data_IF_833665123194
#
_entry.id   IF_833665123194
#
_cell.length_a   1.000
_cell.length_b   1.000
_cell.length_c   1.000
_cell.angle_alpha   90.00
_cell.angle_beta   90.00
_cell.angle_gamma   90.00
#
_symmetry.space_group_name_H-M   'P 1'
#
loop_
_entity.id
_entity.type
_entity.pdbx_description
1 polymer ?
#
# COMPACT_ATOMS: atom_id res chain seq x y z
N UNK A 1 12.39 -8.13 9.20
CA UNK A 1 12.25 -7.23 8.18
C UNK A 1 10.77 -7.03 7.85
N UNK A 2 9.93 -5.97 8.41
CA UNK A 2 8.53 -5.85 7.93
C UNK A 2 8.34 -6.25 6.48
N UNK A 3 7.64 -6.56 5.83
CA UNK A 3 7.56 -6.64 4.24
C UNK A 3 6.45 -5.35 3.75
N UNK A 4 6.97 -4.74 3.30
CA UNK A 4 6.75 -3.58 2.08
C UNK A 4 5.73 -3.80 1.15
N UNK A 5 5.11 -4.90 1.01
CA UNK A 5 4.75 -4.58 -0.14
C UNK A 5 3.00 -4.06 -0.05
N UNK A 6 3.28 -3.01 -0.84
CA UNK A 6 2.13 -1.85 -0.56
C UNK A 6 0.63 -2.91 -1.47
N UNK A 7 -0.42 -2.43 -0.98
CA UNK A 7 -1.62 -2.70 -1.22
C UNK A 7 -2.30 -2.50 -2.51
N UNK A 8 -1.06 -3.09 -3.51
CA UNK A 8 -1.48 -2.16 -4.74
C UNK A 8 -2.81 -2.91 -5.77
N UNK A 9 -3.55 -2.37 -5.99
CA UNK A 9 -4.61 -2.23 -6.93
C UNK A 9 -4.19 -2.11 -8.29
N UNK A 10 -3.78 -2.58 -9.31
CA UNK A 10 -3.26 -2.50 -10.38
C UNK A 10 -4.52 -2.31 -11.36
N UNK A 11 -5.77 -2.45 -10.89
CA UNK A 11 -6.88 -1.99 -11.72
C UNK A 11 -7.60 -0.91 -11.46
N UNK A 12 -6.97 -0.17 -10.08
CA UNK A 12 -7.01 0.95 -9.44
C UNK A 12 -7.45 2.49 -10.65
N UNK A 13 -8.39 3.02 -11.18
CA UNK A 13 -8.79 4.01 -12.28
C UNK A 13 -7.47 5.46 -11.30
N UNK A 14 -7.32 5.16 -10.34
CA UNK A 14 -6.33 6.34 -9.54
C UNK A 14 -4.97 6.05 -9.70
N UNK A 15 -5.07 4.80 -10.08
CA UNK A 15 -3.30 4.30 -9.94
C UNK A 15 -2.59 5.33 -11.48
N UNK A 16 -3.74 5.37 -12.75
CA UNK A 16 -3.29 6.53 -13.80
C UNK A 16 -3.49 7.44 -13.85
N UNK A 17 -3.95 8.02 -12.71
CA UNK A 17 -3.96 10.06 -12.71
C UNK A 17 -3.29 10.25 -11.62
N UNK A 18 -1.98 9.52 -12.13
CA UNK A 18 -0.89 9.98 -11.57
C UNK A 18 0.12 11.18 -11.89
N UNK A 19 0.52 11.60 -11.33
CA UNK A 19 1.94 13.07 -11.90
C UNK A 19 2.50 12.59 -12.93
N UNK A 20 2.25 13.03 -14.18
CA UNK A 20 3.01 13.19 -15.14
C UNK A 20 4.45 12.84 -15.09
N UNK A 21 5.20 13.79 -14.11
CA UNK A 21 6.71 13.46 -13.69
C UNK A 21 6.97 12.61 -13.47
N UNK A 22 6.47 11.51 -12.64
CA UNK A 22 6.88 10.29 -12.73
C UNK A 22 5.86 8.89 -12.88
N UNK A 23 5.16 9.53 -14.27
CA UNK A 23 4.29 8.16 -15.13
C UNK A 23 5.49 7.64 -15.75
N UNK A 24 6.54 7.74 -16.39
CA UNK A 24 7.70 6.85 -16.42
C UNK A 24 7.71 5.26 -15.38
N UNK A 25 7.66 5.93 -14.08
CA UNK A 25 7.83 4.80 -13.03
C UNK A 25 7.19 3.80 -12.98
N UNK A 26 5.77 3.97 -12.96
CA UNK A 26 4.65 2.95 -12.88
C UNK A 26 4.50 2.42 -14.59
N UNK A 27 4.37 3.09 -15.38
CA UNK A 27 4.65 2.73 -16.73
C UNK A 27 5.97 1.48 -16.78
N UNK A 28 6.90 1.79 -16.72
CA UNK A 28 8.18 0.71 -16.74
C UNK A 28 8.21 0.10 -15.85
N UNK A 29 7.53 -0.20 -14.37
CA UNK A 29 6.90 -0.86 -13.25
C UNK A 29 6.75 -1.76 -14.20
N UNK A 30 5.22 -1.52 -14.59
CA UNK A 30 4.62 -2.34 -14.94
C UNK A 30 4.91 -3.25 -16.44
N UNK A 31 6.13 -2.44 -17.31
CA UNK A 31 6.81 -3.62 -18.52
C UNK A 31 7.77 -4.19 -17.51
N UNK A 32 8.15 -3.78 -16.33
CA UNK A 32 9.28 -4.71 -16.36
C UNK A 32 8.08 -5.94 -15.73
N UNK A 33 7.32 -5.88 -14.42
CA UNK A 33 6.51 -6.71 -14.22
C UNK A 33 5.90 -7.51 -15.02
N UNK A 34 4.85 -7.46 -16.11
CA UNK A 34 4.57 -7.67 -16.89
C UNK A 34 5.00 -8.33 -18.46
N UNK A 35 5.79 -7.46 -18.65
CA UNK A 35 6.31 -6.97 -19.75
C UNK A 35 6.03 -6.23 -20.93
N UNK A 36 6.27 -5.39 -22.13
CA UNK A 36 5.34 -4.86 -22.86
C UNK A 36 4.37 -5.14 -23.65
N UNK A 37 3.85 -6.02 -23.66
CA UNK A 37 2.88 -6.20 -24.13
C UNK A 37 1.82 -6.61 -23.40
N UNK A 38 2.17 -7.40 -22.30
CA UNK A 38 1.17 -7.53 -21.58
C UNK A 38 0.56 -6.52 -20.33
N UNK A 39 1.39 -5.06 -20.01
CA UNK A 39 1.28 -4.16 -19.43
C UNK A 39 0.44 -3.96 -18.87
N UNK A 40 -0.70 -4.37 -19.73
CA UNK A 40 -1.93 -3.65 -20.08
C UNK A 40 -3.52 -4.48 -20.07
N UNK A 41 -2.75 -5.51 -19.93
CA UNK A 41 -3.43 -7.09 -19.44
C UNK A 41 -4.42 -6.89 -18.44
N UNK A 42 -5.51 -7.03 -18.99
CA UNK A 42 -6.38 -6.89 -16.94
C UNK A 42 -6.66 -7.82 -15.98
N UNK A 43 -6.52 -9.33 -16.96
CA UNK A 43 -6.18 -10.00 -16.04
C UNK A 43 -4.94 -10.54 -15.42
N UNK A 44 -4.14 -10.23 -16.07
CA UNK A 44 -2.62 -10.19 -15.60
C UNK A 44 -2.89 -9.44 -14.32
N UNK A 45 -3.18 -7.85 -14.16
CA UNK A 45 -3.04 -7.00 -13.01
C UNK A 45 -4.18 -7.47 -12.34
N UNK A 46 -5.04 -8.11 -12.52
CA UNK A 46 -6.19 -8.75 -11.43
C UNK A 46 -5.90 -9.80 -10.94
N UNK A 47 -4.78 -10.45 -11.49
CA UNK A 47 -4.06 -11.83 -10.80
C UNK A 47 -3.20 -11.24 -9.75
N UNK A 48 -2.23 -10.14 -10.06
CA UNK A 48 -1.26 -9.66 -9.69
C UNK A 48 -1.43 -8.78 -8.66
N UNK A 49 -3.05 -8.40 -8.25
CA UNK A 49 -3.11 -7.04 -7.32
C UNK A 49 -3.72 -7.65 -5.82
N UNK A 50 -2.91 -7.98 -4.76
CA UNK A 50 -3.09 -8.58 -3.49
C UNK A 50 -4.69 -8.55 -3.37
N UNK A 51 -5.16 -7.46 -3.60
CA UNK A 51 -6.43 -7.39 -3.20
C UNK A 51 -7.93 -8.32 -3.49
N UNK A 52 -7.07 -8.71 -4.71
CA UNK A 52 -8.05 -9.99 -5.31
C UNK A 52 -8.06 -11.13 -4.22
N UNK A 53 -6.90 -11.69 -3.79
CA UNK A 53 -6.53 -12.80 -3.06
C UNK A 53 -6.83 -12.77 -1.47
N UNK A 54 -7.36 -11.45 -1.13
CA UNK A 54 -8.07 -11.37 0.37
C UNK A 54 -8.86 -12.51 1.29
N UNK A 55 -8.58 -13.08 2.38
CA UNK A 55 -9.05 -13.86 2.70
C UNK A 55 -9.24 -13.67 4.24
N UNK A 56 -10.54 -14.60 5.05
CA UNK A 56 -10.60 -14.43 6.28
C UNK A 56 -9.53 -15.46 6.57
N UNK A 57 -8.77 -15.43 6.07
CA UNK A 57 -7.44 -16.40 6.92
C UNK A 57 -6.84 -15.73 6.69
N UNK A 58 -6.65 -14.53 6.08
CA UNK A 58 -5.10 -13.75 6.37
C UNK A 58 -4.43 -13.32 7.58
N UNK A 59 -3.61 -12.97 7.66
CA UNK A 59 -2.80 -12.17 8.93
C UNK A 59 -3.93 -11.10 9.25
N UNK A 60 -3.59 -10.75 10.78
CA UNK A 60 -4.27 -9.05 10.85
C UNK A 60 -2.99 -8.42 9.94
N UNK A 61 -4.11 -6.81 10.15
CA UNK A 61 -3.35 -6.14 9.34
C UNK A 61 -2.83 -4.40 10.20
N UNK A 62 -1.85 -4.08 10.12
CA UNK A 62 -2.26 -2.85 9.84
C UNK A 62 -1.34 -1.56 8.46
N UNK A 63 -2.13 -0.42 8.45
CA UNK A 63 -1.38 0.16 6.94
C UNK A 63 -0.82 1.23 8.14
N UNK A 64 0.32 1.69 7.57
CA UNK A 64 0.88 3.65 7.27
C UNK A 64 0.85 4.45 6.31
N UNK A 65 0.85 5.51 6.52
CA UNK A 65 1.11 6.12 5.17
C UNK A 65 1.95 7.29 5.29
N UNK A 66 2.89 7.50 4.21
CA UNK A 66 2.79 9.61 4.56
C UNK A 66 1.91 10.32 3.89
N UNK A 67 1.51 11.35 4.73
CA UNK A 67 0.45 11.71 4.30
C UNK A 67 1.40 12.54 2.93
N UNK A 68 2.68 13.17 2.49
CA UNK A 68 2.92 13.52 1.83
C UNK A 68 3.30 12.83 0.83
N UNK A 69 3.06 10.94 0.53
CA UNK A 69 3.60 10.30 -0.13
C UNK A 69 2.90 10.40 -1.49
N UNK A 70 4.23 10.70 -2.50
CA UNK A 70 3.46 11.05 -3.73
C UNK A 70 3.16 9.74 -4.74
N UNK A 71 4.22 8.03 -4.50
CA UNK A 71 3.85 7.32 -5.36
C UNK A 71 2.71 6.36 -5.21
N UNK A 72 1.87 6.63 -3.91
CA UNK A 72 0.58 5.48 -3.87
C UNK A 72 -0.09 6.44 -3.05
N UNK A 73 -1.19 6.26 -4.05
CA UNK A 73 -2.30 7.36 -3.71
C UNK A 73 -3.14 6.75 -2.39
N UNK A 74 -3.74 7.71 -1.87
CA UNK A 74 -4.52 6.89 -0.45
C UNK A 74 -5.68 5.80 -0.59
N UNK A 75 -6.13 6.16 -1.77
CA UNK A 75 -7.12 4.71 -2.05
C UNK A 75 -6.62 3.89 -2.20
N UNK A 76 -5.62 3.32 -2.83
CA UNK A 76 -4.86 1.79 -2.65
C UNK A 76 -5.04 1.75 -1.18
N UNK A 77 -4.54 2.08 0.31
CA UNK A 77 -4.15 1.58 1.55
C UNK A 77 -6.24 1.58 1.87
N UNK A 78 -6.96 2.13 1.64
CA UNK A 78 -8.63 2.74 1.81
C UNK A 78 -8.88 1.44 1.41
N UNK A 79 -8.70 0.74 0.17
CA UNK A 79 -9.94 -0.06 -0.64
C UNK A 79 -8.91 -1.40 -0.07
N UNK A 80 -7.94 -1.15 0.01
CA UNK A 80 -7.54 -2.62 1.09
C UNK A 80 -8.00 -3.20 2.31
N UNK A 81 -8.21 -1.83 3.22
CA UNK A 81 -9.09 -1.94 4.54
C UNK A 81 -10.40 -2.10 4.35
N UNK A 82 -10.52 -1.77 3.50
CA UNK A 82 -12.20 -2.10 3.39
C UNK A 82 -12.44 -3.55 2.82
N UNK A 83 -11.47 -4.05 1.89
CA UNK A 83 -11.42 -5.81 1.39
C UNK A 83 -11.44 -6.36 2.78
N UNK A 84 -10.08 -6.22 3.48
CA UNK A 84 -10.35 -6.70 4.44
C UNK A 84 -11.16 -7.10 5.52
N UNK A 85 -11.61 -5.58 6.46
CA UNK A 85 -12.93 -6.03 6.66
C UNK A 85 -14.13 -6.57 6.02
N UNK A 86 -14.16 -6.25 4.75
CA UNK A 86 -15.39 -7.30 4.58
C UNK A 86 -15.67 -8.51 4.49
N UNK A 87 -13.81 -9.24 4.52
CA UNK A 87 -14.09 -10.84 4.88
C UNK A 87 -14.02 -10.44 6.40
N UNK A 88 -14.07 -10.13 7.06
CA UNK A 88 -13.91 -10.27 8.75
C UNK A 88 -12.42 -10.27 9.93
N UNK A 89 -11.63 -9.62 9.07
CA UNK A 89 -11.02 -8.66 9.65
C UNK A 89 -10.77 -7.37 10.48
N UNK A 90 -10.34 -7.46 11.79
CA UNK A 90 -10.15 -6.21 12.49
C UNK A 90 -8.96 -5.15 11.86
N UNK A 91 -9.11 -4.53 11.50
CA UNK A 91 -7.71 -3.75 10.53
C UNK A 91 -8.70 -2.62 10.95
N UNK A 92 -7.44 -1.49 11.86
CA UNK A 92 -7.58 -0.04 12.06
C UNK A 92 -7.60 0.66 11.02
N UNK A 93 -8.38 1.80 11.33
CA UNK A 93 -8.02 3.10 9.87
C UNK A 93 -6.76 3.55 9.87
N UNK A 94 -6.24 3.97 8.30
CA UNK A 94 -4.75 4.32 7.73
C UNK A 94 -4.43 5.48 9.07
N UNK A 95 -2.82 4.69 9.24
CA UNK A 95 -2.39 5.81 10.25
C UNK A 95 -1.77 6.45 9.47
N UNK A 96 -1.59 7.84 9.33
CA UNK A 96 -0.66 8.48 8.71
C UNK A 96 0.28 9.36 9.23
N UNK A 97 1.16 9.58 8.90
CA UNK A 97 2.46 10.31 9.07
C UNK A 97 2.86 11.36 8.95
N UNK A 98 3.64 12.53 9.19
CA UNK A 98 4.56 13.32 8.61
C UNK A 98 5.47 13.16 7.89
N UNK A 99 6.17 12.85 6.80
CA UNK A 99 7.50 11.98 6.26
C UNK A 99 7.79 12.75 5.14
N UNK A 100 8.70 12.60 4.80
CA UNK A 100 9.37 14.19 3.37
C UNK A 100 10.38 12.95 2.47
N UNK A 101 10.42 13.00 1.35
CA UNK A 101 11.17 12.69 0.34
C UNK A 101 10.61 12.87 -1.53
N UNK A 102 11.14 12.03 -2.26
CA UNK A 102 10.79 12.31 -3.57
C UNK A 102 9.39 11.22 -3.99
N UNK A 103 9.48 10.14 -3.26
CA UNK A 103 8.65 8.60 -3.18
C UNK A 103 7.82 9.22 -2.25
N UNK A 104 8.24 7.68 -1.45
CA UNK A 104 7.32 7.11 -0.69
C UNK A 104 6.96 8.49 0.56
N UNK A 105 7.90 9.44 0.49
CA UNK A 105 8.36 10.11 1.43
C UNK A 105 8.67 10.03 2.89
N UNK A 106 9.55 8.21 3.36
CA UNK A 106 9.46 7.90 4.41
C UNK A 106 10.61 8.72 5.59
N UNK A 107 11.04 9.73 5.03
CA UNK A 107 12.26 10.54 5.88
C UNK A 107 11.29 11.22 6.84
N UNK A 108 11.40 11.04 8.34
CA UNK A 108 10.75 11.97 9.53
C UNK A 108 11.64 12.31 10.64
N UNK A 109 10.83 13.33 11.00
CA UNK A 109 11.14 13.83 12.59
C UNK A 109 11.55 12.46 13.77
N UNK A 110 12.57 12.98 14.65
CA UNK A 110 12.57 11.83 15.28
C UNK A 110 11.26 10.85 15.82
N UNK A 111 10.44 12.01 16.55
CA UNK A 111 8.93 12.00 17.24
C UNK A 111 7.82 11.36 16.63
N UNK A 112 8.16 11.46 15.13
CA UNK A 112 7.11 10.84 14.34
C UNK A 112 7.31 9.39 13.76
N UNK A 113 9.05 9.13 13.93
CA UNK A 113 9.10 8.13 14.08
C UNK A 113 8.89 6.86 15.23
N UNK A 114 9.61 8.03 16.28
CA UNK A 114 9.12 7.02 17.32
C UNK A 114 7.69 6.67 17.62
N UNK A 115 6.43 6.96 17.15
CA UNK A 115 4.98 7.27 17.01
C UNK A 115 4.85 5.72 15.88
N UNK A 116 5.04 6.34 15.00
CA UNK A 116 4.91 5.28 14.16
C UNK A 116 5.56 3.64 14.74
N UNK A 117 6.80 3.70 14.89
CA UNK A 117 7.29 2.79 15.89
C UNK A 117 6.24 1.94 16.94
N UNK A 118 5.71 3.24 17.61
CA UNK A 118 5.21 2.57 18.93
C UNK A 118 4.25 1.71 18.42
N UNK A 119 3.14 2.43 17.70
CA UNK A 119 1.87 1.57 16.52
C UNK A 119 1.71 0.34 16.25
N UNK A 120 3.04 -0.12 15.43
CA UNK A 120 3.69 -1.23 15.36
C UNK A 120 3.98 -2.36 16.21
N UNK A 121 4.48 -1.83 17.43
CA UNK A 121 5.05 -2.39 18.22
C UNK A 121 3.63 -2.86 19.03
N UNK A 122 3.03 -2.27 19.48
CA UNK A 122 1.41 -2.33 19.95
C UNK A 122 0.60 -2.90 19.44
N UNK A 123 0.99 -2.83 17.79
CA UNK A 123 0.13 -4.14 17.10
C UNK A 123 1.02 -5.44 17.02
N UNK A 124 2.35 -5.69 17.10
CA UNK A 124 2.89 -6.73 16.96
C UNK A 124 2.13 -7.06 18.12
N UNK A 125 2.92 -6.83 19.86
CA UNK A 125 2.68 -7.18 20.73
C UNK A 125 0.99 -8.08 21.33
N UNK A 126 -0.15 -7.89 20.38
CA UNK A 126 -1.44 -7.39 20.44
C UNK A 126 -1.88 -8.77 19.98
N UNK A 127 -0.92 -9.52 18.37
CA UNK A 127 -1.24 -10.41 17.37
C UNK A 127 0.17 -11.88 17.95
N UNK A 128 1.20 -11.37 18.41
CA UNK A 128 2.23 -12.60 18.68
C UNK A 128 2.59 -12.98 20.54
N UNK A 129 1.26 -12.26 21.33
CA UNK A 129 1.68 -12.53 22.45
C UNK A 129 0.30 -13.69 22.70
#
# INVERSE_FOLDING_TARGET
MINQFGPTDLLDPDLETFNPAFWSAPERALTKLFGPDDRNNAELRRQASPITHVSANDAEFIFTRSVNEKLIVKSQAMRMIEKLRGVGKTVPDLYEFQGEGPAHAVRMSREEAERVWGIQQEFLDRQLK
#
